data_IF_631948323100
#
_entry.id   IF_631948323100
#
_cell.length_a   1.000
_cell.length_b   1.000
_cell.length_c   1.000
_cell.angle_alpha   90.00
_cell.angle_beta   90.00
_cell.angle_gamma   90.00
#
_symmetry.space_group_name_H-M   'P 1'
#
loop_
_entity.id
_entity.type
_entity.pdbx_description
1 polymer ?
#
# COMPACT_ATOMS: atom_id res chain seq x y z
N UNK A 1 -5.68 -17.74 -6.24
CA UNK A 1 -6.01 -16.73 -7.66
C UNK A 1 -6.75 -16.69 -8.53
N UNK A 2 -8.19 -16.70 -8.85
CA UNK A 2 -7.97 -16.89 -10.48
C UNK A 2 -7.62 -15.49 -11.24
N UNK A 3 -7.13 -15.85 -12.16
CA UNK A 3 -5.47 -14.92 -12.54
C UNK A 3 -6.11 -13.73 -13.08
N UNK A 4 -5.67 -12.90 -12.69
CA UNK A 4 -5.24 -11.78 -13.32
C UNK A 4 -4.94 -12.31 -15.21
N UNK A 5 -6.40 -11.69 -15.83
CA UNK A 5 -6.65 -11.80 -17.01
C UNK A 5 -6.46 -11.14 -18.03
N UNK A 6 -5.42 -9.46 -17.79
CA UNK A 6 -5.37 -8.32 -17.89
C UNK A 6 -3.75 -8.60 -18.15
N UNK A 7 -2.94 -8.77 -18.67
CA UNK A 7 -1.18 -8.43 -18.32
C UNK A 7 -1.28 -7.02 -17.90
N UNK A 8 -1.70 -5.93 -18.70
CA UNK A 8 -1.17 -4.54 -18.83
C UNK A 8 -1.34 -4.27 -16.95
N UNK A 9 -3.11 -4.53 -16.85
CA UNK A 9 -3.88 -4.08 -15.71
C UNK A 9 -3.00 -4.89 -14.30
N UNK A 10 -2.55 -6.00 -14.75
CA UNK A 10 -1.66 -6.81 -13.71
C UNK A 10 -0.33 -6.29 -13.50
N UNK A 11 0.18 -5.78 -14.14
CA UNK A 11 1.60 -5.19 -14.51
C UNK A 11 1.25 -3.85 -13.33
N UNK A 12 0.82 -2.55 -13.88
CA UNK A 12 0.13 -1.83 -12.90
C UNK A 12 -0.45 -2.42 -11.48
N UNK A 13 -1.18 -3.09 -11.20
CA UNK A 13 -1.15 -3.67 -10.06
C UNK A 13 -0.25 -3.99 -9.26
N UNK A 14 0.86 -4.87 -9.70
CA UNK A 14 1.49 -5.99 -9.38
C UNK A 14 2.91 -4.39 -9.14
N UNK A 15 3.19 -3.55 -9.81
CA UNK A 15 4.54 -2.20 -9.65
C UNK A 15 3.88 -1.81 -8.73
N UNK A 16 2.49 -1.22 -8.20
CA UNK A 16 2.12 -0.46 -7.04
C UNK A 16 2.20 -1.59 -5.97
N UNK A 17 1.97 -2.51 -6.04
CA UNK A 17 2.62 -4.00 -4.43
C UNK A 17 3.56 -4.21 -4.49
N UNK A 18 5.09 -3.21 -5.11
CA UNK A 18 5.83 -3.60 -4.35
C UNK A 18 6.12 -2.47 -3.12
N UNK A 19 6.53 -1.33 -3.73
CA UNK A 19 6.20 0.12 -2.94
C UNK A 19 5.26 0.16 -1.99
N UNK A 20 4.27 -0.55 -2.29
CA UNK A 20 3.23 -0.43 -1.00
C UNK A 20 3.75 -1.53 0.16
N UNK A 21 3.93 -2.58 -0.67
CA UNK A 21 4.49 -3.58 0.30
C UNK A 21 5.67 -3.45 0.96
N UNK A 22 6.60 -2.50 0.48
CA UNK A 22 8.06 -2.07 1.45
C UNK A 22 7.77 -1.12 2.34
N UNK A 23 6.56 -0.23 2.06
CA UNK A 23 6.29 0.43 2.78
C UNK A 23 5.45 0.15 3.86
N UNK A 24 4.52 -0.80 3.80
CA UNK A 24 4.24 -1.70 5.34
C UNK A 24 4.90 -2.78 5.52
N UNK A 25 6.37 -3.02 4.82
CA UNK A 25 7.01 -3.85 5.51
C UNK A 25 8.28 -3.58 7.04
N UNK A 26 7.27 -3.32 7.98
CA UNK A 26 8.03 -2.89 9.34
C UNK A 26 8.62 -4.12 9.45
N UNK A 27 9.59 -3.86 10.59
CA UNK A 27 10.84 -5.14 10.82
C UNK A 27 9.86 -5.50 12.33
N UNK A 28 8.33 -6.03 12.13
CA UNK A 28 7.61 -6.75 13.15
C UNK A 28 8.40 -7.16 14.76
N UNK A 29 9.42 -7.29 14.00
CA UNK A 29 10.27 -8.58 14.69
C UNK A 29 11.60 -8.02 15.85
N UNK A 30 11.37 -6.34 15.45
CA UNK A 30 12.70 -5.90 16.29
C UNK A 30 11.37 -4.85 16.86
N UNK A 31 9.96 -5.05 16.77
CA UNK A 31 9.48 -3.75 17.67
C UNK A 31 8.37 -4.45 18.72
N UNK A 32 8.07 -3.81 20.10
CA UNK A 32 7.03 -4.06 20.58
C UNK A 32 5.44 -4.40 20.13
N UNK A 33 4.75 -4.99 20.22
CA UNK A 33 3.65 -5.03 19.39
C UNK A 33 2.38 -3.59 19.44
N UNK A 34 2.80 -2.83 20.84
CA UNK A 34 1.94 -1.30 20.91
C UNK A 34 2.27 -0.45 19.83
N UNK A 35 4.22 -0.36 19.88
CA UNK A 35 4.86 0.57 18.59
C UNK A 35 4.68 0.02 17.04
N UNK A 36 4.51 -1.65 16.57
CA UNK A 36 4.52 -1.87 15.93
C UNK A 36 2.85 -1.61 15.61
N UNK A 37 1.75 -1.40 16.19
CA UNK A 37 0.65 -0.70 15.91
C UNK A 37 0.35 0.68 15.93
N UNK A 38 1.39 0.91 16.95
CA UNK A 38 1.22 2.82 16.09
C UNK A 38 1.39 3.18 15.01
N UNK A 39 2.63 2.58 14.58
CA UNK A 39 3.39 2.85 13.08
C UNK A 39 2.84 2.28 12.33
N UNK A 40 2.34 1.22 11.98
CA UNK A 40 1.28 0.85 11.26
C UNK A 40 -0.11 2.05 11.06
N UNK A 41 -0.59 1.88 11.93
CA UNK A 41 -1.73 3.21 11.82
C UNK A 41 -1.45 4.55 11.30
N UNK A 42 -0.01 5.11 11.94
CA UNK A 42 0.84 6.24 11.11
C UNK A 42 0.80 6.52 9.53
N UNK A 43 1.36 4.66 9.35
CA UNK A 43 1.61 5.13 7.82
C UNK A 43 0.14 4.90 7.05
N UNK A 44 -0.59 4.01 7.34
CA UNK A 44 -2.10 4.08 6.89
C UNK A 44 -2.73 5.67 6.40
N UNK A 45 -3.12 6.08 7.64
CA UNK A 45 -3.01 7.66 8.02
C UNK A 45 -1.83 8.16 6.69
N UNK A 46 -1.16 8.38 6.70
CA UNK A 46 -0.09 9.12 5.25
C UNK A 46 -0.50 8.35 3.93
N UNK A 47 -0.48 6.95 3.70
CA UNK A 47 -1.09 6.44 2.73
C UNK A 47 -2.50 6.90 2.70
N UNK A 48 -3.46 6.97 3.27
CA UNK A 48 -4.77 7.00 3.19
C UNK A 48 -5.11 9.09 2.28
N UNK A 49 -4.30 9.95 3.12
CA UNK A 49 -4.01 11.23 2.26
C UNK A 49 -3.29 11.06 1.03
N UNK A 50 -2.21 10.58 0.81
CA UNK A 50 -1.86 10.26 -0.66
C UNK A 50 -2.63 9.68 -1.55
N UNK A 51 -3.23 8.77 -1.21
CA UNK A 51 -4.56 8.30 -2.00
C UNK A 51 -5.66 9.29 -2.52
N UNK A 52 -6.09 10.19 -1.22
CA UNK A 52 -7.14 10.89 -1.48
C UNK A 52 -6.19 12.05 -2.16
N UNK A 53 -5.02 12.57 -2.20
CA UNK A 53 -4.82 13.65 -3.22
C UNK A 53 -4.56 13.05 -4.56
N UNK A 54 -4.45 11.60 -4.67
CA UNK A 54 -4.14 10.91 -5.97
C UNK A 54 -5.48 10.62 -6.30
N UNK A 55 -6.84 10.87 -5.89
CA UNK A 55 -8.06 11.13 -6.17
C UNK A 55 -8.65 12.14 -7.18
N UNK A 56 -7.90 13.27 -8.19
CA UNK A 56 -8.47 13.98 -9.15
C UNK A 56 -8.18 13.47 -10.16
N UNK A 57 -8.83 14.24 -11.25
CA UNK A 57 -9.94 13.34 -10.96
C UNK A 57 -10.13 12.05 -12.14
N UNK A 58 -10.79 11.13 -11.46
CA UNK A 58 -11.35 10.03 -12.68
C UNK A 58 -11.70 10.34 -14.02
N UNK A 59 -11.13 10.85 -14.98
CA UNK A 59 -11.57 11.65 -16.14
C UNK A 59 -10.72 10.90 -16.82
N UNK A 60 -11.33 9.84 -17.80
CA UNK A 60 -10.99 9.27 -19.08
C UNK A 60 -11.68 7.77 -18.90
#
# INVERSE_FOLDING_TARGET
MRGFRDPERTQVFLSSFGPIRQHFALKRHLLRASLYRKQLGERFAAWHRFTEFTQGPSAF
#
